data_IF_794218069446
#
_entry.id   IF_794218069446
#
_cell.length_a   1.000
_cell.length_b   1.000
_cell.length_c   1.000
_cell.angle_alpha   90.00
_cell.angle_beta   90.00
_cell.angle_gamma   90.00
#
_symmetry.space_group_name_H-M   'P 1'
#
loop_
_entity.id
_entity.type
_entity.pdbx_description
1 polymer ?
#
# COMPACT_ATOMS: atom_id res chain seq x y z
N UNK A 1 -3.95 16.78 8.97
CA UNK A 1 -3.64 16.73 7.87
C UNK A 1 -4.08 16.01 7.08
N UNK A 2 -4.91 16.09 6.00
CA UNK A 2 -5.85 15.09 4.68
C UNK A 2 -4.61 14.13 4.32
N UNK A 3 -5.19 12.90 4.36
CA UNK A 3 -4.42 11.80 3.46
C UNK A 3 -5.65 10.87 2.60
N UNK A 4 -5.01 10.64 1.64
CA UNK A 4 -6.00 9.54 0.64
C UNK A 4 -5.72 8.08 0.45
N UNK A 5 -5.76 7.10 0.43
CA UNK A 5 -6.58 6.12 0.52
C UNK A 5 -6.75 5.88 -1.23
N UNK A 6 -6.52 5.47 -2.63
CA UNK A 6 -7.05 5.41 -4.19
C UNK A 6 -7.81 3.96 -3.99
N UNK A 7 -8.63 3.84 -4.53
CA UNK A 7 -9.11 2.52 -4.73
C UNK A 7 -9.38 2.54 -6.80
N UNK A 8 -8.95 1.66 -6.98
CA UNK A 8 -9.14 1.64 -8.60
C UNK A 8 -8.91 -0.11 -9.01
N UNK A 9 -9.35 -0.30 -10.64
CA UNK A 9 -9.47 -1.57 -11.04
C UNK A 9 -7.86 -1.41 -12.16
N UNK A 10 -6.86 -1.56 -11.65
CA UNK A 10 -5.66 -1.90 -13.03
C UNK A 10 -5.96 -3.08 -14.22
N UNK A 11 -5.85 -3.39 -14.99
CA UNK A 11 -6.23 -4.11 -16.13
C UNK A 11 -4.10 -4.59 -16.63
N UNK A 12 -4.48 -5.39 -17.78
CA UNK A 12 -2.74 -5.22 -18.82
C UNK A 12 -2.82 -3.98 -19.56
N UNK A 13 -3.59 -3.07 -19.69
CA UNK A 13 -3.40 -1.78 -20.29
C UNK A 13 -3.11 -1.49 -19.47
N UNK A 14 -1.41 -0.54 -19.61
CA UNK A 14 -0.62 0.31 -18.47
C UNK A 14 -1.13 1.90 -18.73
N UNK A 15 -1.03 1.90 -19.63
CA UNK A 15 -1.45 3.79 -20.40
C UNK A 15 -2.68 4.30 -19.69
N UNK A 16 -4.22 3.40 -20.35
CA UNK A 16 -5.08 3.20 -19.28
C UNK A 16 -5.36 3.34 -17.45
N UNK A 17 -4.34 2.40 -16.83
CA UNK A 17 -4.36 2.76 -15.64
C UNK A 17 -3.29 3.77 -14.87
N UNK A 18 -2.69 3.81 -15.23
CA UNK A 18 -1.74 5.45 -15.03
C UNK A 18 -2.74 6.66 -15.25
N UNK A 19 -3.70 6.77 -16.53
CA UNK A 19 -4.25 7.66 -16.41
C UNK A 19 -5.25 7.76 -15.27
N UNK A 20 -6.08 6.40 -14.99
CA UNK A 20 -6.86 6.57 -13.77
C UNK A 20 -6.15 6.71 -12.87
N UNK A 21 -4.94 5.96 -12.63
CA UNK A 21 -4.22 6.53 -11.15
C UNK A 21 -4.10 8.29 -10.97
N UNK A 22 -3.48 8.48 -12.23
CA UNK A 22 -3.12 10.34 -12.01
C UNK A 22 -4.39 11.13 -11.82
N UNK A 23 -5.46 10.58 -12.57
CA UNK A 23 -6.56 11.54 -12.14
C UNK A 23 -7.51 11.10 -10.95
N UNK A 24 -7.19 10.48 -10.26
CA UNK A 24 -7.45 9.52 -8.34
C UNK A 24 -6.29 10.56 -8.11
N UNK A 25 -5.05 10.68 -7.79
CA UNK A 25 -4.62 11.80 -7.45
C UNK A 25 -4.36 13.03 -7.29
N UNK A 26 -4.84 13.26 -8.89
CA UNK A 26 -5.56 15.16 -9.08
C UNK A 26 -6.79 15.46 -7.75
N UNK A 27 -7.45 14.54 -7.88
CA UNK A 27 -8.93 14.66 -7.32
C UNK A 27 -8.21 14.74 -6.22
N UNK A 28 -7.86 13.97 -4.71
CA UNK A 28 -7.25 14.07 -4.25
C UNK A 28 -6.28 14.76 -3.56
N UNK A 29 -5.79 15.82 -4.37
CA UNK A 29 -5.05 17.02 -3.86
C UNK A 29 -5.83 17.74 -4.14
N UNK A 30 -6.37 17.86 -4.96
CA UNK A 30 -7.69 19.18 -5.39
C UNK A 30 -8.65 19.29 -3.84
N UNK A 31 -8.30 18.41 -3.37
CA UNK A 31 -9.35 17.90 -2.15
C UNK A 31 -8.41 18.46 -1.13
N UNK A 32 -7.49 18.56 -0.76
CA UNK A 32 -6.50 19.33 0.29
C UNK A 32 -5.31 17.78 1.03
N UNK A 33 -5.64 16.88 0.11
CA UNK A 33 -4.84 15.76 0.29
C UNK A 33 -3.19 15.78 0.69
N UNK A 34 -2.30 15.55 1.75
CA UNK A 34 -1.09 16.26 1.57
C UNK A 34 -0.61 15.12 1.34
N UNK A 35 -0.94 13.63 1.78
CA UNK A 35 -0.35 12.21 1.20
C UNK A 35 -1.59 11.69 0.30
N UNK A 36 -1.18 10.93 -1.09
CA UNK A 36 -2.02 10.29 -1.55
C UNK A 36 -1.15 8.95 -1.87
N UNK A 37 -1.96 7.40 -1.09
CA UNK A 37 -1.69 6.25 -1.47
C UNK A 37 -2.44 5.53 -2.81
N UNK A 38 -1.48 5.10 -3.67
CA UNK A 38 -2.06 4.16 -4.94
C UNK A 38 -2.11 2.73 -4.58
N UNK A 39 -2.77 2.10 -5.37
CA UNK A 39 -2.54 0.49 -4.66
C UNK A 39 -1.69 -0.64 -5.17
N UNK A 40 -1.87 -1.70 -4.67
CA UNK A 40 -0.66 -2.59 -4.99
C UNK A 40 -0.67 -3.15 -6.28
N UNK A 41 0.22 -3.02 -7.35
CA UNK A 41 -0.06 -3.06 -9.20
C UNK A 41 -0.59 -2.44 -10.01
N UNK A 42 -0.05 -1.07 -9.34
CA UNK A 42 -0.81 0.10 -9.99
C UNK A 42 -1.37 0.39 -11.41
N UNK A 43 -0.04 0.06 -11.82
CA UNK A 43 0.19 0.33 -13.26
C UNK A 43 0.22 -1.13 -14.23
N UNK A 44 -0.26 -1.89 -13.88
CA UNK A 44 -0.17 -3.20 -14.48
C UNK A 44 -0.77 -4.73 -14.04
N UNK A 45 -1.85 -5.33 -13.91
CA UNK A 45 -2.52 -6.05 -13.79
C UNK A 45 -3.06 -7.45 -14.92
N UNK A 46 -2.12 -7.67 -15.41
CA UNK A 46 -2.50 -9.11 -16.00
C UNK A 46 -2.01 -10.81 -15.70
N UNK A 47 -1.86 -11.10 -17.12
CA UNK A 47 -1.18 -12.63 -16.47
C UNK A 47 0.45 -12.40 -16.03
N UNK A 48 -0.14 -13.82 -14.76
CA UNK A 48 1.30 -14.45 -13.91
C UNK A 48 2.61 -13.97 -14.67
N UNK A 49 2.52 -14.95 -16.26
CA UNK A 49 3.82 -15.44 -17.23
C UNK A 49 4.37 -14.00 -17.27
N UNK A 50 3.53 -13.04 -17.80
CA UNK A 50 3.87 -11.54 -18.45
C UNK A 50 4.37 -10.82 -17.66
N UNK A 51 4.58 -11.10 -16.07
CA UNK A 51 5.35 -9.92 -15.44
C UNK A 51 6.74 -9.57 -15.86
N UNK A 52 7.51 -10.75 -15.91
CA UNK A 52 8.71 -9.91 -16.43
C UNK A 52 8.92 -8.62 -17.78
N UNK A 53 7.99 -9.39 -18.92
CA UNK A 53 7.87 -8.08 -19.88
C UNK A 53 7.18 -6.78 -19.49
N UNK A 54 6.52 -7.10 -18.29
CA UNK A 54 5.92 -5.49 -17.93
C UNK A 54 6.58 -5.03 -16.65
N UNK A 55 8.14 -5.39 -16.29
CA UNK A 55 8.61 -5.14 -15.52
C UNK A 55 9.36 -3.65 -15.77
N UNK A 56 9.05 -2.51 -15.53
CA UNK A 56 10.32 -1.63 -15.14
C UNK A 56 11.78 -1.29 -14.48
N UNK A 57 12.85 -0.65 -14.61
CA UNK A 57 13.33 -0.07 -13.56
C UNK A 57 13.22 0.76 -12.77
N UNK A 58 13.48 0.98 -11.66
CA UNK A 58 12.86 2.24 -10.70
C UNK A 58 13.56 3.74 -11.23
N UNK A 59 13.91 3.72 -12.39
CA UNK A 59 14.41 4.99 -13.01
C UNK A 59 12.77 5.22 -14.52
N UNK A 60 12.23 4.12 -14.62
CA UNK A 60 11.55 4.28 -15.67
C UNK A 60 10.33 4.88 -15.85
N UNK A 61 9.49 4.70 -16.95
CA UNK A 61 8.75 5.56 -17.14
C UNK A 61 7.35 5.75 -15.96
N UNK A 62 6.88 4.59 -15.46
CA UNK A 62 5.71 4.56 -14.36
C UNK A 62 6.38 5.43 -13.43
N UNK A 63 7.60 5.03 -12.49
CA UNK A 63 8.19 5.90 -11.61
C UNK A 63 8.60 7.27 -11.72
N UNK A 64 8.74 8.03 -12.99
CA UNK A 64 8.97 9.03 -13.30
C UNK A 64 7.70 9.77 -12.97
N UNK A 65 6.81 9.11 -13.89
CA UNK A 65 5.49 9.83 -13.80
C UNK A 65 4.83 10.29 -12.54
N UNK A 66 4.93 9.20 -11.84
CA UNK A 66 4.61 9.80 -10.81
C UNK A 66 5.40 10.40 -9.69
N UNK A 67 6.14 10.49 -9.66
CA UNK A 67 7.51 11.61 -9.17
C UNK A 67 7.28 13.04 -9.88
N UNK A 68 6.80 12.90 -10.95
CA UNK A 68 6.39 14.16 -11.57
C UNK A 68 5.10 14.84 -10.86
N UNK A 69 4.42 14.03 -10.94
CA UNK A 69 2.72 14.17 -10.47
C UNK A 69 2.96 14.72 -8.65
N UNK A 70 3.78 13.83 -8.11
CA UNK A 70 3.83 14.48 -6.61
C UNK A 70 4.66 15.65 -6.74
N UNK A 71 5.88 15.72 -7.65
CA UNK A 71 6.34 17.00 -7.43
C UNK A 71 5.46 18.48 -7.92
N UNK A 72 4.45 18.24 -9.17
CA UNK A 72 3.78 19.19 -9.38
C UNK A 72 2.75 19.62 -8.60
N UNK A 73 1.66 18.68 -7.86
CA UNK A 73 0.92 18.80 -6.97
C UNK A 73 1.25 19.09 -5.52
N UNK A 74 3.02 19.03 -5.00
CA UNK A 74 3.04 19.18 -4.23
C UNK A 74 2.77 18.78 -2.84
N UNK A 75 2.87 16.83 -3.12
CA UNK A 75 2.22 16.01 -2.01
C UNK A 75 3.22 14.32 -2.25
N UNK A 76 3.24 14.78 -0.66
CA UNK A 76 3.51 12.97 -0.67
C UNK A 76 2.81 11.93 -1.53
N UNK A 77 3.33 11.09 -1.78
CA UNK A 77 2.98 10.17 -2.92
C UNK A 77 3.20 8.48 -2.82
N UNK A 78 2.53 8.00 -2.35
CA UNK A 78 2.72 6.59 -2.58
C UNK A 78 2.23 5.75 -3.72
N UNK A 79 3.33 5.26 -4.20
CA UNK A 79 3.29 5.05 -5.87
C UNK A 79 2.59 3.28 -5.87
N UNK A 80 1.86 3.42 -4.69
CA UNK A 80 1.15 1.78 -4.63
C UNK A 80 2.31 0.60 -4.69
N UNK A 81 2.35 -0.02 -5.59
CA UNK A 81 3.73 -0.87 -6.06
C UNK A 81 3.45 -1.09 -7.45
N UNK A 82 4.72 -1.49 -7.97
CA UNK A 82 4.84 -1.60 -9.91
C UNK A 82 6.04 -2.72 -9.44
N UNK A 83 5.72 -3.59 -10.80
CA UNK A 83 7.06 -4.34 -11.06
C UNK A 83 8.10 -3.98 -11.36
N UNK A 84 9.15 -4.49 -10.49
CA UNK A 84 10.57 -3.14 -10.64
C UNK A 84 11.44 -4.40 -11.52
N UNK A 85 12.19 -4.29 -12.50
CA UNK A 85 13.11 -5.18 -13.08
C UNK A 85 14.83 -5.28 -12.22
N UNK A 86 15.35 -6.23 -12.51
CA UNK A 86 16.47 -6.97 -12.07
C UNK A 86 16.50 -7.35 -10.74
N UNK A 87 15.74 -8.01 -10.39
CA UNK A 87 15.67 -9.11 -9.66
C UNK A 87 16.63 -10.57 -9.97
N UNK A 88 17.60 -11.15 -9.12
CA UNK A 88 17.96 -12.19 -9.83
C UNK A 88 17.15 -13.31 -10.08
N UNK A 89 17.93 -14.09 -10.94
CA UNK A 89 17.06 -14.84 -12.58
C UNK A 89 15.91 -14.12 -12.98
N UNK A 90 14.95 -14.90 -13.76
CA UNK A 90 13.86 -14.50 -14.55
C UNK A 90 12.91 -13.80 -13.56
N UNK A 91 12.70 -13.22 -12.79
CA UNK A 91 12.17 -12.93 -11.61
C UNK A 91 12.30 -11.15 -11.43
N UNK A 92 11.00 -10.37 -11.07
CA UNK A 92 11.05 -9.07 -11.22
C UNK A 92 10.92 -8.75 -9.36
N UNK A 93 10.39 -7.76 -8.77
CA UNK A 93 10.46 -7.17 -7.07
C UNK A 93 8.61 -6.39 -7.64
N UNK A 94 8.29 -6.63 -6.92
CA UNK A 94 6.56 -6.44 -6.15
C UNK A 94 7.23 -5.04 -5.21
N UNK A 95 7.16 -3.76 -6.25
CA UNK A 95 8.29 -2.82 -5.24
C UNK A 95 7.16 -1.25 -5.03
N UNK A 96 7.22 -1.14 -3.63
CA UNK A 96 6.44 0.40 -3.27
C UNK A 96 7.55 1.37 -2.78
N UNK A 97 7.21 2.79 -3.63
CA UNK A 97 7.92 3.84 -3.61
C UNK A 97 7.36 4.99 -3.24
N UNK A 98 7.99 5.35 -2.15
CA UNK A 98 6.84 6.71 -1.45
C UNK A 98 8.10 7.94 -1.80
N UNK A 99 7.27 8.72 -2.62
CA UNK A 99 7.87 10.22 -2.82
C UNK A 99 7.90 11.52 -2.16
N UNK A 100 8.80 12.51 -2.53
CA UNK A 100 8.15 13.23 -1.30
C UNK A 100 7.81 14.61 -2.49
N UNK A 101 7.31 15.98 -1.77
CA UNK A 101 6.64 16.86 -2.17
C UNK A 101 7.46 17.27 -3.58
N UNK A 102 8.79 17.15 -3.52
CA UNK A 102 10.02 17.63 -4.54
C UNK A 102 9.76 16.49 -5.84
N UNK A 103 9.16 15.21 -5.64
CA UNK A 103 9.62 14.45 -6.66
C UNK A 103 10.94 13.48 -5.97
N UNK A 104 11.64 13.71 -4.90
CA UNK A 104 12.19 12.68 -4.73
C UNK A 104 11.47 11.48 -4.17
N UNK A 105 12.06 10.54 -3.88
CA UNK A 105 12.21 9.00 -3.37
C UNK A 105 12.61 9.09 -2.10
N UNK A 106 11.31 9.39 -1.35
CA UNK A 106 11.95 8.94 0.35
C UNK A 106 12.41 7.55 0.76
N UNK A 107 11.41 6.82 0.25
CA UNK A 107 11.46 5.47 0.55
C UNK A 107 11.54 4.13 -0.97
N UNK A 108 12.03 3.24 -0.64
CA UNK A 108 11.85 1.96 -1.59
C UNK A 108 11.67 0.63 -0.64
N UNK A 109 10.50 0.60 -0.80
CA UNK A 109 10.62 -1.09 -0.38
C UNK A 109 9.81 -2.03 -1.69
N UNK A 110 10.74 -3.41 -1.54
CA UNK A 110 10.23 -4.65 -1.96
C UNK A 110 9.38 -5.41 -0.84
N UNK A 111 8.19 -6.02 -1.57
CA UNK A 111 7.67 -6.96 -0.81
C UNK A 111 8.77 -8.09 -0.06
N UNK A 112 7.88 -8.62 1.10
CA UNK A 112 8.97 -9.53 1.65
C UNK A 112 8.37 -10.93 1.58
N UNK A 113 6.94 -10.78 1.94
CA UNK A 113 5.99 -12.26 2.09
C UNK A 113 5.67 -11.97 0.87
N UNK A 114 5.91 -13.25 0.07
CA UNK A 114 5.03 -13.16 -1.28
C UNK A 114 3.64 -14.40 -1.23
N UNK A 115 3.17 -13.97 -1.97
CA UNK A 115 1.51 -14.59 -2.01
C UNK A 115 1.28 -16.24 -2.84
N UNK A 116 2.05 -16.98 -1.95
CA UNK A 116 1.99 -18.28 -2.75
C UNK A 116 0.68 -19.35 -1.94
N UNK A 117 -0.31 -19.15 -2.66
CA UNK A 117 -1.65 -19.82 -1.58
C UNK A 117 -2.91 -20.29 -2.53
N UNK A 118 -3.35 -21.30 -1.89
CA UNK A 118 -4.86 -22.38 -2.53
C UNK A 118 -5.97 -20.95 -1.46
N UNK A 119 -6.46 -20.09 -2.22
CA UNK A 119 -7.77 -19.46 -0.93
C UNK A 119 -9.23 -20.05 -1.46
N UNK A 120 -9.40 -21.09 -1.89
CA UNK A 120 -10.81 -21.77 -1.83
C UNK A 120 -11.62 -21.37 -3.22
N UNK A 121 -11.06 -20.34 -3.63
CA UNK A 121 -11.85 -19.64 -4.96
C UNK A 121 -11.39 -20.66 -6.45
N UNK A 122 -10.70 -21.56 -6.46
CA UNK A 122 -10.06 -22.94 -6.73
C UNK A 122 -9.36 -21.78 -7.72
N UNK A 123 -8.46 -21.16 -7.46
CA UNK A 123 -7.10 -20.46 -7.87
C UNK A 123 -5.93 -20.48 -6.79
N UNK A 124 -4.96 -21.14 -7.55
CA UNK A 124 -3.72 -21.45 -7.25
C UNK A 124 -2.92 -20.05 -7.86
N UNK A 125 -2.35 -19.56 -6.50
CA UNK A 125 -1.22 -18.15 -6.59
C UNK A 125 0.22 -19.22 -6.02
N UNK A 126 0.90 -18.46 -7.04
CA UNK A 126 2.51 -18.77 -7.21
C UNK A 126 3.37 -17.15 -7.30
N UNK A 127 3.33 -16.41 -6.32
CA UNK A 127 3.90 -15.38 -6.62
C UNK A 127 5.19 -15.77 -6.48
N UNK A 128 5.90 -16.17 -5.50
CA UNK A 128 7.44 -16.38 -5.96
C UNK A 128 7.76 -17.01 -6.74
N UNK A 129 7.34 -17.63 -7.85
CA UNK A 129 7.78 -18.37 -9.25
C UNK A 129 7.98 -16.91 -10.31
N UNK A 130 7.47 -15.88 -10.11
CA UNK A 130 7.71 -14.82 -11.22
C UNK A 130 8.30 -13.49 -9.56
N UNK A 131 8.22 -13.51 -8.70
CA UNK A 131 8.92 -12.15 -8.11
C UNK A 131 9.63 -12.82 -6.89
N UNK A 132 10.85 -12.15 -6.40
CA UNK A 132 11.79 -12.21 -5.38
C UNK A 132 11.47 -11.26 -4.44
N UNK A 133 11.42 -12.18 -3.30
CA UNK A 133 11.57 -11.34 -2.15
C UNK A 133 12.18 -10.28 -1.71
N UNK A 134 11.74 -8.97 -1.08
CA UNK A 134 12.59 -7.86 -0.45
C UNK A 134 13.34 -7.88 0.89
N UNK A 135 14.25 -7.69 0.84
CA UNK A 135 15.14 -8.27 2.60
C UNK A 135 14.68 -7.57 3.84
N UNK A 136 13.77 -6.56 3.83
CA UNK A 136 13.23 -5.80 5.11
C UNK A 136 12.66 -5.23 5.39
N UNK A 137 12.25 -4.72 6.45
CA UNK A 137 11.21 -3.40 6.49
C UNK A 137 11.95 -1.76 6.41
N UNK A 138 11.39 -1.20 5.78
CA UNK A 138 11.36 -0.07 5.53
C UNK A 138 10.66 1.41 6.10
N UNK A 139 11.18 2.52 6.41
CA UNK A 139 10.58 3.30 6.97
C UNK A 139 11.12 4.69 6.68
N UNK A 140 10.28 6.01 6.55
CA UNK A 140 10.55 6.86 5.99
C UNK A 140 10.11 8.17 7.14
N UNK A 141 10.96 9.02 7.28
CA UNK A 141 10.34 10.16 7.87
C UNK A 141 9.91 10.69 6.77
N UNK A 142 8.46 11.93 7.33
CA UNK A 142 7.93 12.84 6.69
C UNK A 142 7.76 13.67 7.68
N UNK A 143 6.79 14.99 7.51
CA UNK A 143 6.36 15.89 8.32
C UNK A 143 4.61 15.23 8.36
N UNK A 144 4.09 14.08 8.05
CA UNK A 144 3.11 13.46 8.71
C UNK A 144 3.51 12.43 9.50
N UNK A 145 4.50 12.08 9.42
CA UNK A 145 5.19 11.25 11.06
C UNK A 145 5.83 10.22 9.83
N UNK A 146 6.55 9.10 10.94
CA UNK A 146 7.15 8.13 10.24
C UNK A 146 6.42 7.48 9.35
N UNK A 147 6.52 6.94 8.00
CA UNK A 147 5.82 6.02 7.55
C UNK A 147 6.34 4.53 7.35
N UNK A 148 6.02 3.79 8.00
CA UNK A 148 6.37 2.39 7.62
C UNK A 148 5.39 1.41 6.65
N UNK A 149 6.41 1.03 5.62
CA UNK A 149 5.80 0.52 4.09
C UNK A 149 5.66 -1.30 3.99
N UNK A 150 4.82 -1.24 3.90
CA UNK A 150 4.16 -2.42 3.47
C UNK A 150 3.19 -3.04 1.29
N UNK A 151 3.34 -4.26 1.70
CA UNK A 151 2.14 -4.59 0.43
C UNK A 151 1.66 -5.88 0.45
N UNK A 152 0.13 -5.41 0.64
CA UNK A 152 -1.05 -6.61 0.27
C UNK A 152 -0.64 -7.75 1.32
N UNK A 153 -0.01 -8.91 0.90
CA UNK A 153 -0.20 -9.88 1.51
C UNK A 153 1.38 -9.72 3.22
N UNK A 154 1.86 -9.01 3.04
CA UNK A 154 2.70 -8.37 3.95
C UNK A 154 1.91 -8.21 5.24
N UNK A 155 0.78 -8.02 5.17
CA UNK A 155 -0.55 -7.58 6.11
C UNK A 155 -1.02 -9.00 7.40
N UNK A 156 -0.63 -9.96 6.85
CA UNK A 156 -0.70 -11.55 7.43
C UNK A 156 -0.05 -11.42 8.71
N UNK A 157 1.76 -10.97 8.35
CA UNK A 157 2.52 -10.97 8.89
C UNK A 157 2.89 -9.83 10.30
N UNK A 158 2.49 -9.95 11.78
CA UNK A 158 2.53 -8.98 12.67
C UNK A 158 3.70 -8.77 12.69
N UNK A 159 4.57 -9.80 12.51
CA UNK A 159 6.57 -9.75 13.20
C UNK A 159 6.67 -8.09 11.86
N UNK A 160 6.29 -8.24 10.70
CA UNK A 160 6.51 -6.84 9.59
C UNK A 160 6.63 -5.45 10.48
N UNK A 161 5.05 -5.04 10.80
CA UNK A 161 4.05 -4.26 11.56
C UNK A 161 4.75 -4.24 12.99
N UNK A 162 5.23 -5.11 13.81
CA UNK A 162 6.19 -4.93 15.37
C UNK A 162 7.49 -4.18 14.73
N UNK A 163 8.42 -4.73 13.78
CA UNK A 163 9.44 -4.20 12.85
C UNK A 163 9.30 -2.90 12.66
N UNK A 164 8.08 -2.27 11.92
CA UNK A 164 8.39 -1.16 11.73
C UNK A 164 7.48 -0.04 12.91
N UNK A 165 7.13 -0.55 13.59
CA UNK A 165 6.25 -0.12 14.94
C UNK A 165 7.48 0.80 16.11
N UNK A 166 8.35 -0.49 15.62
CA UNK A 166 9.92 -0.46 16.65
C UNK A 166 10.82 1.12 15.84
N UNK A 167 10.82 1.21 14.74
CA UNK A 167 11.15 2.00 14.10
C UNK A 167 10.97 3.31 13.45
N UNK A 168 9.50 2.94 15.01
CA UNK A 168 9.18 4.83 14.81
C UNK A 168 7.64 5.16 14.25
N UNK A 169 7.55 3.90 13.60
CA UNK A 169 6.29 4.10 12.23
C UNK A 169 5.19 4.92 13.30
N UNK A 170 4.20 5.48 12.73
CA UNK A 170 2.83 6.39 13.23
C UNK A 170 2.29 6.20 11.58
N UNK A 171 2.31 6.05 10.69
CA UNK A 171 1.24 5.53 9.58
C UNK A 171 1.99 4.38 8.93
N UNK A 172 1.04 3.16 8.71
CA UNK A 172 1.29 2.00 8.53
C UNK A 172 0.88 2.10 6.36
N UNK A 173 1.33 2.14 5.96
CA UNK A 173 0.71 1.70 4.37
C UNK A 173 1.06 0.25 3.86
N UNK A 174 -0.58 0.01 3.42
CA UNK A 174 -0.97 -1.34 2.53
C UNK A 174 -1.49 -0.93 1.46
N UNK A 175 -0.56 -0.63 0.27
CA UNK A 175 -1.41 -1.04 -1.38
C UNK A 175 -1.63 -2.14 -1.35
N UNK A 176 -2.74 -2.60 -1.69
CA UNK A 176 -3.19 -4.10 -2.13
C UNK A 176 -4.20 -4.50 -3.07
N UNK A 177 -3.92 -5.79 -3.37
CA UNK A 177 -4.87 -6.38 -4.36
C UNK A 177 -5.24 -7.76 -3.53
N UNK A 178 -6.13 -7.58 -2.71
CA UNK A 178 -6.36 -8.81 -1.99
C UNK A 178 -7.48 -9.32 -3.07
N UNK A 179 -7.64 -10.72 -3.09
CA UNK A 179 -8.44 -11.41 -3.69
C UNK A 179 -10.22 -11.21 -2.78
N UNK A 180 -11.05 -11.65 -3.72
CA UNK A 180 -12.20 -11.02 -2.96
C UNK A 180 -12.92 -12.50 -1.72
N UNK A 181 -12.64 -13.36 -2.34
CA UNK A 181 -13.18 -14.45 -1.00
C UNK A 181 -12.09 -13.84 0.47
N UNK A 182 -10.51 -13.91 0.60
CA UNK A 182 -9.98 -13.31 1.39
C UNK A 182 -10.15 -11.98 2.33
N UNK A 183 -10.82 -11.08 0.91
CA UNK A 183 -10.90 -9.73 1.22
C UNK A 183 -11.98 -9.31 2.66
N UNK A 184 -13.00 -10.33 1.64
CA UNK A 184 -14.36 -9.49 2.50
C UNK A 184 -14.27 -10.56 3.98
N UNK A 185 -13.43 -11.28 4.26
CA UNK A 185 -13.01 -11.56 5.72
C UNK A 185 -12.18 -11.38 6.40
N UNK A 186 -11.26 -10.89 5.58
CA UNK A 186 -9.76 -10.83 6.44
C UNK A 186 -9.78 -9.11 6.75
N UNK A 187 -10.02 -8.48 5.22
CA UNK A 187 -9.40 -7.19 4.65
C UNK A 187 -9.25 -6.42 6.33
N UNK A 188 -10.59 -5.99 6.37
CA UNK A 188 -10.56 -4.87 7.98
C UNK A 188 -10.28 -5.23 8.78
N UNK A 189 -10.20 -6.67 9.44
CA UNK A 189 -10.18 -7.38 10.69
C UNK A 189 -8.65 -7.07 10.75
N UNK A 190 -7.79 -7.73 9.79
CA UNK A 190 -6.52 -7.63 9.44
C UNK A 190 -5.87 -5.90 10.06
N UNK A 191 -6.17 -4.94 9.27
CA UNK A 191 -6.14 -3.68 8.91
C UNK A 191 -5.93 -2.70 10.37
N UNK A 192 -7.59 -3.05 11.16
CA UNK A 192 -7.68 -2.88 12.13
C UNK A 192 -6.71 -3.58 13.53
N UNK A 193 -6.49 -4.36 13.12
CA UNK A 193 -5.64 -5.55 14.24
C UNK A 193 -3.87 -4.34 14.04
N UNK A 194 -3.66 -4.19 12.70
CA UNK A 194 -2.40 -3.43 12.51
C UNK A 194 -2.39 -2.05 13.57
N UNK A 195 -3.53 -1.50 13.07
CA UNK A 195 -3.91 0.26 13.86
C UNK A 195 -3.81 -0.22 15.72
N UNK A 196 -4.48 -1.00 16.12
CA UNK A 196 -4.89 -1.11 17.15
C UNK A 196 -3.31 -1.40 18.25
N UNK A 197 -2.94 -2.69 17.68
CA UNK A 197 -1.54 -3.33 18.14
C UNK A 197 -0.38 -2.46 17.95
N UNK A 198 -0.44 -1.66 16.82
CA UNK A 198 0.66 -0.77 16.94
C UNK A 198 0.53 1.10 17.33
N UNK A 199 -0.13 1.00 17.85
CA UNK A 199 -1.03 2.42 18.22
C UNK A 199 -0.62 3.43 16.62
N UNK A 200 -1.39 3.02 15.61
CA UNK A 200 -0.58 3.77 14.05
C UNK A 200 -1.74 4.25 13.27
N UNK A 201 -1.60 5.06 12.63
CA UNK A 201 -2.85 5.16 11.38
C UNK A 201 -2.27 3.82 10.46
N UNK A 202 -3.36 3.40 9.74
CA UNK A 202 -3.20 2.81 8.54
C UNK A 202 -3.48 3.28 7.31
N UNK A 203 -3.05 3.41 6.23
CA UNK A 203 -2.83 4.01 5.04
C UNK A 203 -3.47 2.39 3.83
N UNK A 204 -4.65 1.90 3.82
CA UNK A 204 -4.99 1.02 2.44
C UNK A 204 -5.29 1.23 1.67
N UNK A 205 -4.56 1.35 0.44
CA UNK A 205 -4.72 1.84 -1.08
C UNK A 205 -5.29 0.49 -1.57
N UNK A 206 -6.26 0.30 -2.30
CA UNK A 206 -7.05 -0.88 -2.43
C UNK A 206 -7.37 -1.44 -4.21
N UNK A 207 -7.22 -2.37 -4.91
CA UNK A 207 -7.94 -2.74 -5.88
C UNK A 207 -8.83 -3.34 -5.92
N UNK A 208 -9.55 -3.06 -6.76
CA UNK A 208 -10.95 -3.50 -6.26
C UNK A 208 -11.66 -3.62 -8.08
N UNK A 209 -12.95 -4.75 -8.17
CA UNK A 209 -13.36 -5.43 -9.08
C UNK A 209 -12.62 -6.63 -9.66
N UNK A 210 -12.31 -6.65 -11.18
CA UNK A 210 -12.37 -7.36 -12.53
C UNK A 210 -10.94 -7.07 -12.86
N UNK A 211 -9.83 -7.25 -12.91
CA UNK A 211 -8.85 -7.14 -13.86
C UNK A 211 -8.39 -7.99 -14.54
N UNK A 212 -8.81 -9.65 -14.57
CA UNK A 212 -8.88 -10.47 -15.90
C UNK A 212 -10.12 -11.38 -15.84
N UNK A 213 -10.54 -12.34 -16.56
CA UNK A 213 -11.65 -13.14 -16.22
C UNK A 213 -11.58 -13.89 -15.35
N UNK A 214 -10.10 -14.37 -14.63
CA UNK A 214 -9.82 -15.10 -13.54
C UNK A 214 -9.52 -14.27 -12.62
N UNK A 215 -9.18 -13.02 -12.49
CA UNK A 215 -8.66 -12.24 -10.96
C UNK A 215 -9.77 -11.53 -10.54
N UNK A 216 -10.24 -11.15 -9.39
CA UNK A 216 -11.32 -10.57 -9.15
C UNK A 216 -10.62 -10.05 -7.83
N UNK A 217 -10.50 -8.50 -7.24
CA UNK A 217 -10.24 -8.23 -6.05
C UNK A 217 -11.00 -7.53 -5.29
N UNK A 218 -11.42 -7.42 -3.79
CA UNK A 218 -11.98 -6.75 -2.87
C UNK A 218 -12.59 -5.38 -3.13
N UNK A 219 -11.65 -4.75 -3.16
CA UNK A 219 -11.30 -3.10 -3.01
C UNK A 219 -11.63 -2.85 -1.39
N UNK A 220 -12.29 -1.96 -1.24
CA UNK A 220 -12.78 -1.27 0.25
C UNK A 220 -11.79 -1.06 0.36
N UNK A 221 -10.46 0.47 -0.33
CA UNK A 221 -9.37 1.06 0.28
C UNK A 221 -9.95 1.93 1.45
N UNK A 222 -9.10 1.79 2.52
CA UNK A 222 -9.46 2.45 3.72
C UNK A 222 -8.42 3.41 4.72
N UNK A 223 -9.00 3.98 5.23
CA UNK A 223 -7.97 4.77 6.39
C UNK A 223 -8.59 3.92 8.02
N UNK A 224 -7.58 3.46 8.79
CA UNK A 224 -7.76 3.28 9.86
C UNK A 224 -6.94 4.03 10.51
N UNK A 225 -7.87 4.73 11.98
CA UNK A 225 -6.98 5.53 13.31
C UNK A 225 -6.47 4.34 14.61
N UNK A 226 -5.35 5.61 14.75
CA UNK A 226 -4.28 4.23 16.23
C UNK A 226 -5.77 3.49 17.18
N UNK A 227 -6.80 4.33 17.25
CA UNK A 227 -7.63 2.98 17.84
C UNK A 227 -8.49 2.12 17.53
N UNK A 228 -8.28 1.74 15.99
CA UNK A 228 -8.96 0.74 15.22
C UNK A 228 -10.01 1.28 14.93
N UNK A 229 -10.86 2.32 14.63
CA UNK A 229 -11.85 2.79 14.03
C UNK A 229 -11.47 3.18 12.01
N UNK A 230 -12.02 2.42 12.13
CA UNK A 230 -12.31 2.72 10.49
C UNK A 230 -12.47 4.13 10.25
N UNK A 231 -12.27 4.61 9.92
CA UNK A 231 -12.39 6.08 9.66
C UNK A 231 -12.85 6.75 8.28
N UNK A 232 -12.43 6.04 7.18
CA UNK A 232 -12.34 6.28 5.70
C UNK A 232 -12.79 4.99 5.12
N UNK A 233 -13.81 4.44 4.50
CA UNK A 233 -14.08 3.41 3.14
C UNK A 233 -14.00 4.11 1.95
N UNK A 234 -13.68 3.44 1.10
CA UNK A 234 -14.55 3.71 -0.51
C UNK A 234 -15.46 2.53 -0.85
N UNK A 235 -16.96 3.07 -1.58
CA UNK A 235 -17.14 2.37 -2.29
C UNK A 235 -16.97 1.44 -2.92
N UNK A 236 -17.25 0.68 -3.86
CA UNK A 236 -17.38 -0.55 -4.87
C UNK A 236 -17.00 0.61 -5.89
N UNK A 237 -16.26 0.05 -7.13
CA UNK A 237 -15.81 1.23 -8.10
C UNK A 237 -14.52 1.76 -7.38
N UNK A 238 -14.28 3.02 -8.52
CA UNK A 238 -12.79 3.69 -8.33
C UNK A 238 -13.58 4.16 -7.26
N UNK A 239 -12.47 4.83 -6.45
CA UNK A 239 -12.79 6.10 -5.69
C UNK A 239 -11.72 6.12 -4.85
N UNK A 240 -12.28 7.09 -3.54
CA UNK A 240 -11.01 7.54 -2.80
C UNK A 240 -11.59 7.70 -1.24
N UNK A 241 -11.18 6.55 -0.44
CA UNK A 241 -11.07 7.12 1.03
C UNK A 241 -10.08 8.60 1.72
N UNK A 242 -10.83 9.68 2.15
CA UNK A 242 -10.08 10.50 2.88
C UNK A 242 -10.73 10.59 4.13
N UNK A 243 -9.67 10.61 4.93
CA UNK A 243 -9.10 11.11 6.61
C UNK A 243 -8.44 12.14 6.88
N UNK A 244 -8.76 13.04 8.08
CA UNK A 244 -8.05 13.56 8.88
C UNK A 244 -6.81 12.52 9.55
N UNK A 245 -5.10 13.07 8.92
CA UNK A 245 -3.86 12.56 10.08
C UNK A 245 -4.53 13.21 12.22
N UNK A 246 -4.56 13.24 12.88
CA UNK A 246 -4.60 13.67 14.07
C UNK A 246 -3.45 12.90 14.74
N UNK A 247 -2.46 13.89 15.06
CA UNK A 247 -1.32 13.97 15.82
C UNK A 247 -1.62 13.72 17.06
N UNK A 248 -2.93 14.68 17.70
CA UNK A 248 -3.24 14.73 18.91
C UNK A 248 -3.79 13.37 19.17
N UNK A 249 -4.66 13.19 18.50
CA UNK A 249 -5.55 11.53 18.89
C UNK A 249 -4.44 10.09 19.08
N UNK A 250 -3.05 10.42 18.23
CA UNK A 250 -2.42 9.44 18.19
C UNK A 250 -1.35 9.66 19.49
N UNK A 251 -1.10 11.16 19.66
CA UNK A 251 -0.89 11.03 20.88
C UNK A 251 -1.36 10.69 22.29
N UNK A 252 -2.70 11.21 22.23
CA UNK A 252 -3.61 10.67 23.24
C UNK A 252 -3.91 9.15 23.19
N UNK A 253 -3.63 8.55 22.73
CA UNK A 253 -4.16 7.22 22.56
C UNK A 253 -2.46 6.34 23.18
N UNK A 254 -1.15 6.71 22.42
CA UNK A 254 -0.43 6.10 23.06
C UNK A 254 -0.28 6.45 24.67
N UNK A 255 -0.47 8.15 25.17
CA UNK A 255 -0.43 8.32 26.79
C UNK A 255 -1.19 7.34 27.15
N UNK A 256 -2.33 7.24 26.91
CA UNK A 256 -3.29 6.21 27.78
C UNK A 256 -3.46 4.82 27.98
N UNK A 257 -2.92 3.99 26.94
CA UNK A 257 -2.94 3.24 26.56
C UNK A 257 -1.73 2.44 26.35
N UNK A 258 -0.38 2.49 26.91
CA UNK A 258 1.00 3.04 26.46
C UNK A 258 1.46 0.98 26.22
N UNK A 259 0.79 0.35 25.35
CA UNK A 259 0.66 -1.13 25.50
C UNK A 259 2.10 -1.34 24.58
N UNK A 260 2.94 0.10 23.49
CA UNK A 260 3.76 0.32 22.92
C UNK A 260 4.63 -0.23 24.26
N UNK A 261 5.10 0.32 25.15
CA UNK A 261 5.77 0.31 26.38
C UNK A 261 5.80 -0.95 26.81
N UNK A 262 5.04 -1.32 27.17
CA UNK A 262 4.02 -2.59 28.35
C UNK A 262 5.39 -4.07 27.42
N UNK A 263 5.53 -3.85 26.22
CA UNK A 263 5.98 -4.92 25.26
C UNK A 263 7.01 -6.04 26.22
N UNK A 264 6.96 -7.23 26.60
CA UNK A 264 8.60 -8.06 27.08
C UNK A 264 9.06 -8.93 26.10
N UNK A 265 8.64 -8.85 24.90
CA UNK A 265 9.00 -10.06 23.94
C UNK A 265 9.48 -9.49 22.97
N UNK A 266 10.78 -9.30 22.27
CA UNK A 266 11.06 -8.56 21.17
C UNK A 266 11.34 -7.11 21.46
N UNK A 267 10.99 -6.81 22.41
CA UNK A 267 11.43 -5.34 22.91
C UNK A 267 12.87 -4.54 22.58
#
# INVERSE_FOLDING_TARGET
MLIAAAQMASGPDRTSNLEVATRLVRRAAERGAALVGLPENVAWMGSEKDRPSAAERLDGPTLTRFAELARELRIHLLAGSVLEAGAPGDRVYNTSVLFGPGGERLAVYRKIHLFDAEVGDGASYRESDAVAPGEGPVTAETPLGTVGLSICYDLRFPELYRALSRAGATLLTVPAAFTLMTGKDHWEVLLRARAIENQAYVLAPAQGGRHTDQRLTYGHAMVVDPWGLVVARASDGEGLALAELDPELLARVRRNLPALRHRRIGG
#
